data_IF_105681863662
#
_entry.id   IF_105681863662
#
_cell.length_a   1.000
_cell.length_b   1.000
_cell.length_c   1.000
_cell.angle_alpha   90.00
_cell.angle_beta   90.00
_cell.angle_gamma   90.00
#
_symmetry.space_group_name_H-M   'P 1'
#
loop_
_entity.id
_entity.type
_entity.pdbx_description
1 polymer ?
#
# COMPACT_ATOMS: atom_id res chain seq x y z
N UNK A 1 1.91 -7.11 -27.14
CA UNK A 1 1.47 -7.15 -25.88
C UNK A 1 0.50 -7.80 -25.14
N UNK A 2 0.77 -8.67 -24.63
CA UNK A 2 -0.11 -9.39 -23.34
C UNK A 2 -0.05 -8.25 -22.37
N UNK A 3 -2.04 -7.87 -22.34
CA UNK A 3 -2.28 -7.09 -21.32
C UNK A 3 -2.15 -7.79 -20.14
N UNK A 4 -1.43 -9.05 -19.86
CA UNK A 4 -1.28 -9.64 -18.39
C UNK A 4 -0.40 -8.78 -17.73
N UNK A 5 0.52 -8.35 -18.00
CA UNK A 5 1.47 -7.56 -16.98
C UNK A 5 0.84 -6.73 -15.97
N UNK A 6 -0.44 -5.84 -16.46
CA UNK A 6 -1.38 -4.98 -16.26
C UNK A 6 -1.91 -5.45 -14.93
N UNK A 7 -2.47 -6.56 -15.49
CA UNK A 7 -3.54 -7.28 -14.80
C UNK A 7 -3.94 -8.25 -13.41
N UNK A 8 -2.51 -9.38 -13.55
CA UNK A 8 -2.34 -10.06 -13.18
C UNK A 8 -1.35 -9.67 -12.02
N UNK A 9 -2.12 -10.53 -10.93
CA UNK A 9 -0.79 -10.48 -9.42
C UNK A 9 -0.49 -11.49 -9.38
N UNK A 10 1.17 -11.32 -9.60
CA UNK A 10 2.04 -12.94 -9.25
C UNK A 10 1.71 -13.00 -8.00
N UNK A 11 2.16 -14.36 -7.60
CA UNK A 11 1.89 -15.20 -6.01
C UNK A 11 2.71 -14.66 -5.12
N UNK A 12 4.10 -13.96 -5.64
CA UNK A 12 4.54 -13.39 -4.56
C UNK A 12 4.19 -11.79 -4.04
N UNK A 13 3.43 -11.48 -4.85
CA UNK A 13 2.51 -10.40 -4.38
C UNK A 13 1.01 -10.50 -3.52
N UNK A 14 0.60 -11.66 -3.46
CA UNK A 14 -0.24 -11.87 -2.69
C UNK A 14 0.74 -12.11 -0.95
N UNK A 15 1.73 -13.14 -1.01
CA UNK A 15 2.52 -13.18 0.47
C UNK A 15 3.24 -12.04 0.59
N UNK A 16 3.72 -11.13 -0.18
CA UNK A 16 3.85 -9.54 0.63
C UNK A 16 2.90 -9.04 1.15
N UNK A 17 1.70 -8.81 0.65
CA UNK A 17 0.63 -8.18 0.77
C UNK A 17 -0.02 -9.10 2.36
N UNK A 18 0.14 -10.17 2.75
CA UNK A 18 0.08 -10.78 3.57
C UNK A 18 0.98 -10.75 4.69
N UNK A 19 2.53 -10.48 3.99
CA UNK A 19 3.50 -10.26 5.22
C UNK A 19 3.23 -8.52 5.57
N UNK A 20 2.97 -7.74 4.81
CA UNK A 20 2.36 -6.63 5.38
C UNK A 20 1.38 -6.10 6.05
N UNK A 21 0.23 -7.26 6.01
CA UNK A 21 -1.28 -7.40 7.00
C UNK A 21 -0.34 -7.94 8.39
N UNK A 22 0.03 -8.52 8.56
CA UNK A 22 0.75 -8.66 10.21
C UNK A 22 1.51 -7.37 10.97
N UNK A 23 2.69 -6.78 9.59
CA UNK A 23 3.08 -5.97 10.33
C UNK A 23 2.10 -4.41 10.93
N UNK A 24 0.88 -4.48 9.68
CA UNK A 24 -0.36 -3.36 9.71
C UNK A 24 -1.00 -3.73 10.78
N UNK A 25 -1.25 -4.75 10.99
CA UNK A 25 -2.06 -5.25 11.92
C UNK A 25 -1.32 -5.26 13.80
N UNK A 26 -0.27 -5.21 13.38
CA UNK A 26 0.48 -4.24 15.02
C UNK A 26 0.81 -3.34 15.14
N UNK A 27 0.81 -2.42 13.83
CA UNK A 27 1.34 -1.13 14.04
C UNK A 27 -0.62 -0.89 14.42
N UNK A 28 -1.63 -0.65 13.28
CA UNK A 28 -2.54 0.13 13.66
C UNK A 28 -3.19 0.15 14.98
N UNK A 29 -3.10 -1.34 15.65
CA UNK A 29 -3.38 -1.52 17.42
C UNK A 29 -2.37 -1.00 18.37
N UNK A 30 -1.18 -1.03 17.94
CA UNK A 30 0.27 0.30 18.73
C UNK A 30 -0.91 1.83 17.84
N UNK A 31 -1.02 2.38 16.84
CA UNK A 31 -1.60 3.55 16.91
C UNK A 31 -3.16 3.86 17.57
N UNK A 32 -3.83 2.62 17.25
CA UNK A 32 -5.25 3.05 18.25
C UNK A 32 -4.58 2.52 19.80
N UNK A 33 -3.80 2.56 20.54
CA UNK A 33 -3.37 2.26 21.83
C UNK A 33 -2.82 2.99 22.15
N UNK A 34 -1.79 4.02 21.02
CA UNK A 34 -0.82 4.86 21.48
C UNK A 34 0.62 4.59 22.39
N UNK A 35 0.94 3.77 21.54
CA UNK A 35 2.43 2.76 21.46
C UNK A 35 3.48 3.35 20.79
N UNK A 36 4.80 3.25 20.92
CA UNK A 36 5.82 4.06 20.76
C UNK A 36 6.46 3.06 19.27
N UNK A 37 5.45 1.90 19.17
CA UNK A 37 6.19 0.55 18.30
C UNK A 37 6.32 0.94 16.52
N UNK A 38 5.31 2.08 16.21
CA UNK A 38 5.04 2.82 14.80
C UNK A 38 6.50 3.24 13.73
N UNK A 39 7.33 3.59 15.10
CA UNK A 39 8.56 3.77 14.53
C UNK A 39 9.46 2.83 13.89
N UNK A 40 9.63 1.93 14.62
CA UNK A 40 10.30 0.37 14.50
C UNK A 40 9.51 -0.38 12.85
N UNK A 41 8.35 -0.22 12.72
CA UNK A 41 8.02 -0.51 11.81
C UNK A 41 8.41 0.37 10.78
N UNK A 42 8.31 1.46 11.07
CA UNK A 42 8.77 2.66 9.38
C UNK A 42 10.02 2.57 8.53
N UNK A 43 10.79 1.80 9.34
CA UNK A 43 12.38 1.76 9.11
C UNK A 43 12.15 0.82 8.08
N UNK A 44 11.34 -0.51 8.37
CA UNK A 44 11.34 -1.90 7.88
C UNK A 44 9.96 -1.59 6.55
N UNK A 45 9.03 -0.58 6.72
CA UNK A 45 8.10 -0.82 5.19
C UNK A 45 8.96 0.31 4.40
N UNK A 46 10.27 0.92 4.73
CA UNK A 46 11.42 1.79 3.72
C UNK A 46 12.00 0.82 3.00
N UNK A 47 12.57 -0.30 4.29
CA UNK A 47 13.66 -0.96 3.39
C UNK A 47 12.68 -1.90 2.45
N UNK A 48 11.69 -2.43 2.81
CA UNK A 48 10.88 -2.97 1.73
C UNK A 48 10.77 -2.82 0.82
N UNK A 49 9.91 -1.21 0.46
CA UNK A 49 10.45 -0.41 -0.55
C UNK A 49 11.26 -0.45 -1.35
N UNK A 50 12.27 -0.14 -0.98
CA UNK A 50 13.69 -0.15 -1.54
C UNK A 50 13.96 -1.84 -2.48
N UNK A 51 13.45 -2.62 -1.49
CA UNK A 51 14.09 -3.77 -1.57
C UNK A 51 12.94 -4.57 -3.19
N UNK A 52 11.31 -3.62 -3.14
CA UNK A 52 10.66 -3.81 -4.45
C UNK A 52 11.03 -3.07 -5.31
N UNK A 53 11.65 -1.85 -5.33
CA UNK A 53 12.42 -1.16 -6.07
C UNK A 53 13.57 -2.10 -7.11
N UNK A 54 14.52 -2.03 -5.97
CA UNK A 54 15.57 -3.05 -6.75
C UNK A 54 15.40 -4.95 -7.05
N UNK A 55 14.07 -5.27 -6.65
CA UNK A 55 13.79 -6.32 -7.82
C UNK A 55 12.81 -5.82 -9.06
N UNK A 56 12.02 -5.36 -9.03
CA UNK A 56 11.50 -4.67 -10.61
C UNK A 56 12.30 -4.28 -11.15
N UNK A 57 13.09 -3.55 -10.64
CA UNK A 57 14.72 -3.28 -11.64
C UNK A 57 15.38 -4.17 -12.10
N UNK A 58 15.76 -5.45 -11.37
CA UNK A 58 16.11 -6.85 -11.64
C UNK A 58 15.26 -7.22 -13.13
N UNK A 59 14.29 -7.70 -12.34
CA UNK A 59 13.54 -7.44 -13.49
C UNK A 59 13.28 -7.11 -14.98
N UNK A 60 13.41 -5.87 -14.74
CA UNK A 60 13.62 -4.96 -15.81
C UNK A 60 14.79 -5.25 -16.50
N UNK A 61 15.98 -5.32 -16.37
CA UNK A 61 17.15 -5.62 -16.75
C UNK A 61 17.42 -7.09 -17.18
N UNK A 62 16.43 -8.04 -16.65
CA UNK A 62 16.58 -9.15 -17.11
C UNK A 62 15.77 -9.57 -18.26
N UNK A 63 14.58 -8.54 -18.85
CA UNK A 63 13.40 -8.02 -19.76
C UNK A 63 12.35 -8.90 -19.62
N UNK A 64 12.36 -9.40 -18.05
CA UNK A 64 11.00 -9.97 -17.61
C UNK A 64 9.94 -8.83 -17.51
N UNK A 65 10.34 -7.31 -17.31
CA UNK A 65 9.21 -6.26 -16.36
C UNK A 65 9.61 -5.05 -17.94
N UNK A 66 8.31 -5.39 -18.25
CA UNK A 66 7.96 -4.18 -19.25
C UNK A 66 8.67 -2.86 -18.67
N UNK A 67 9.61 -1.62 -19.24
CA UNK A 67 9.60 -0.64 -19.14
C UNK A 67 8.64 0.42 -18.70
N UNK A 68 7.75 0.18 -19.71
CA UNK A 68 6.90 1.02 -19.26
C UNK A 68 5.41 0.68 -18.08
N UNK A 69 5.45 0.00 -17.85
CA UNK A 69 4.94 -0.67 -16.60
C UNK A 69 5.69 -0.94 -15.27
N UNK A 70 7.00 -0.75 -15.42
CA UNK A 70 7.91 -0.51 -14.40
C UNK A 70 7.74 1.32 -14.11
N UNK A 71 8.09 1.75 -15.06
CA UNK A 71 8.04 3.53 -15.33
C UNK A 71 6.49 3.43 -14.89
N UNK A 72 5.84 3.69 -15.43
CA UNK A 72 3.85 3.80 -14.46
C UNK A 72 4.14 3.67 -13.09
N UNK A 73 4.77 2.58 -12.70
CA UNK A 73 4.14 1.99 -11.08
C UNK A 73 4.93 2.63 -10.23
N UNK A 74 6.31 3.24 -10.49
CA UNK A 74 6.96 4.05 -9.46
C UNK A 74 6.59 5.29 -9.96
N UNK A 75 6.52 5.96 -10.99
CA UNK A 75 5.77 7.36 -11.36
C UNK A 75 4.74 7.21 -10.48
N UNK A 76 3.31 6.64 -10.62
CA UNK A 76 2.40 6.85 -9.95
C UNK A 76 3.08 6.51 -8.30
N UNK A 77 3.72 6.35 -7.68
CA UNK A 77 4.09 6.12 -6.34
C UNK A 77 4.17 7.60 -5.81
N UNK A 78 5.67 7.72 -6.59
CA UNK A 78 5.77 9.28 -6.40
C UNK A 78 5.11 10.33 -6.66
N UNK A 79 3.87 10.24 -7.82
CA UNK A 79 3.40 11.38 -7.50
C UNK A 79 2.37 11.12 -6.93
N UNK A 80 1.86 9.67 -6.05
CA UNK A 80 0.83 10.11 -4.75
C UNK A 80 1.60 10.11 -3.40
N UNK A 81 3.09 10.05 -3.64
CA UNK A 81 3.48 10.53 -2.14
C UNK A 81 3.44 12.42 -2.19
N UNK A 82 3.68 12.52 -3.57
CA UNK A 82 3.76 14.58 -3.40
C UNK A 82 2.34 14.65 -3.36
N UNK A 83 1.63 14.54 -4.03
CA UNK A 83 0.11 14.81 -3.65
C UNK A 83 0.03 14.61 -2.33
N UNK A 84 -0.25 13.47 -1.64
CA UNK A 84 -0.34 13.50 0.21
C UNK A 84 0.53 14.07 0.62
N UNK A 85 1.35 14.29 0.47
CA UNK A 85 2.57 15.35 1.23
C UNK A 85 2.27 16.68 0.97
N UNK A 86 1.45 17.07 0.01
CA UNK A 86 1.45 18.70 -0.34
C UNK A 86 -0.25 19.05 0.06
N UNK A 87 -1.21 18.30 0.02
CA UNK A 87 -2.66 17.63 0.47
C UNK A 87 -2.97 17.91 1.75
N UNK A 88 -3.46 18.59 2.49
CA UNK A 88 -3.42 19.13 3.49
C UNK A 88 -5.01 17.80 4.20
N UNK A 89 -5.76 17.56 3.28
CA UNK A 89 -6.75 16.19 3.46
C UNK A 89 -6.26 15.42 3.77
N UNK A 90 -5.22 14.46 3.85
CA UNK A 90 -4.86 13.34 4.15
C UNK A 90 -4.02 13.53 5.62
N UNK A 91 -3.14 14.78 5.71
CA UNK A 91 -1.80 15.16 6.44
C UNK A 91 -1.55 13.87 7.46
N UNK A 92 -0.94 12.88 7.11
CA UNK A 92 -0.31 11.99 7.36
C UNK A 92 1.06 12.12 8.00
N UNK A 93 0.89 11.09 9.05
CA UNK A 93 2.71 11.41 9.62
C UNK A 93 3.58 10.59 8.74
N UNK A 94 4.74 10.99 8.92
CA UNK A 94 5.89 10.13 7.88
C UNK A 94 5.58 8.78 7.87
N UNK A 95 5.10 7.74 9.11
CA UNK A 95 5.04 6.82 9.37
C UNK A 95 3.75 5.87 8.66
N UNK A 96 2.46 6.74 8.33
CA UNK A 96 2.04 6.20 7.42
C UNK A 96 2.38 6.55 5.61
N UNK A 97 3.00 7.66 5.32
CA UNK A 97 3.46 7.88 4.22
C UNK A 97 4.52 6.28 3.69
N UNK A 98 5.01 5.47 4.61
CA UNK A 98 5.95 4.76 4.76
C UNK A 98 5.23 3.42 4.60
N UNK A 99 3.99 3.11 5.83
CA UNK A 99 3.34 2.41 5.05
C UNK A 99 2.59 2.32 3.64
N UNK A 100 2.02 3.33 3.69
CA UNK A 100 0.97 3.13 2.53
C UNK A 100 2.45 3.31 1.17
N UNK A 101 3.40 3.55 1.22
CA UNK A 101 4.46 3.21 0.34
C UNK A 101 4.42 1.90 0.29
N UNK A 102 4.99 1.28 1.26
CA UNK A 102 5.47 -0.12 1.00
C UNK A 102 4.31 -1.02 0.35
N UNK A 103 2.84 -0.54 0.82
CA UNK A 103 1.69 -1.53 0.18
C UNK A 103 1.45 -1.46 -1.32
N UNK A 104 1.53 0.28 -1.77
CA UNK A 104 1.55 0.43 -2.96
C UNK A 104 3.02 -0.07 -3.89
N UNK A 105 4.13 -0.41 -3.04
CA UNK A 105 5.27 -0.53 -3.77
C UNK A 105 5.34 -2.43 -3.90
N UNK A 106 4.16 -3.19 -3.41
CA UNK A 106 3.91 -4.55 -3.79
C UNK A 106 3.04 -4.77 -4.91
N UNK A 107 1.92 -3.70 -5.38
CA UNK A 107 1.57 -3.41 -6.19
C UNK A 107 1.63 -3.08 -7.76
N UNK A 108 0.80 -4.01 -8.87
CA UNK A 108 0.50 -3.45 -10.03
C UNK A 108 0.26 -2.11 -10.64
N UNK A 109 0.41 -1.44 -11.67
CA UNK A 109 -0.33 -0.28 -11.87
C UNK A 109 -1.93 0.01 -11.57
N UNK A 110 -2.14 -0.98 -12.07
CA UNK A 110 -3.86 -1.18 -12.32
C UNK A 110 -4.37 -1.30 -10.45
N UNK A 111 -4.01 -1.75 -9.87
CA UNK A 111 -3.79 -1.85 -8.27
C UNK A 111 -3.79 -0.04 -7.46
N UNK A 112 -2.75 -0.38 -8.01
CA UNK A 112 -2.15 1.40 -6.95
C UNK A 112 -3.67 2.44 -7.66
N UNK A 113 -3.69 2.51 -9.00
CA UNK A 113 -4.85 3.54 -9.23
C UNK A 113 -6.45 3.13 -8.61
N UNK A 114 -6.59 1.69 -8.34
CA UNK A 114 -8.09 1.03 -7.42
C UNK A 114 -7.35 1.97 -5.98
N UNK A 115 -6.21 1.25 -5.32
CA UNK A 115 -6.07 1.39 -3.80
C UNK A 115 -5.96 2.88 -3.49
N UNK A 116 -5.19 4.02 -4.25
CA UNK A 116 -5.67 5.49 -3.52
C UNK A 116 -6.77 6.10 -3.22
N UNK A 117 -8.02 5.77 -4.51
CA UNK A 117 -9.22 6.24 -4.00
C UNK A 117 -9.95 5.22 -3.11
N UNK A 118 -9.34 4.49 -3.63
CA UNK A 118 -10.03 3.03 -1.76
C UNK A 118 -9.58 4.04 -0.79
N UNK A 119 -8.12 4.35 -0.53
CA UNK A 119 -7.39 4.61 0.74
C UNK A 119 -8.25 6.25 0.99
N UNK A 120 -8.82 6.73 0.31
CA UNK A 120 -9.37 8.18 0.79
C UNK A 120 -10.61 7.58 1.46
N UNK A 121 -11.77 7.12 0.03
CA UNK A 121 -13.13 6.43 0.56
C UNK A 121 -12.80 6.34 2.26
N UNK A 122 -11.87 4.66 2.48
CA UNK A 122 -12.00 4.01 3.53
C UNK A 122 -11.71 4.87 4.80
N UNK A 123 -10.62 6.29 4.42
CA UNK A 123 -10.58 7.01 5.71
C UNK A 123 -11.50 7.57 6.12
N UNK A 124 -12.58 8.31 5.05
CA UNK A 124 -13.74 8.85 5.41
C UNK A 124 -14.49 8.36 5.69
N UNK A 125 -14.86 6.96 5.69
CA UNK A 125 -15.59 5.90 6.20
C UNK A 125 -15.39 5.99 7.62
N UNK A 126 -14.01 5.58 8.31
CA UNK A 126 -13.48 4.96 9.08
C UNK A 126 -13.06 6.46 9.96
N UNK A 127 -12.73 7.54 9.67
CA UNK A 127 -12.61 8.58 10.30
C UNK A 127 -13.27 9.26 11.66
N UNK A 128 -14.83 8.97 11.40
CA UNK A 128 -15.44 9.32 12.58
C UNK A 128 -15.31 8.63 13.80
N UNK A 129 -14.99 7.29 13.39
CA UNK A 129 -14.44 5.75 14.43
C UNK A 129 -13.30 6.62 14.99
N UNK A 130 -12.63 6.25 14.31
CA UNK A 130 -10.94 6.59 14.64
C UNK A 130 -10.24 8.11 15.06
N UNK A 131 -11.49 9.17 15.18
CA UNK A 131 -11.11 10.38 15.41
C UNK A 131 -11.03 10.01 17.10
N UNK A 132 -11.53 9.50 17.70
CA UNK A 132 -11.71 9.52 19.08
C UNK A 132 -10.50 8.53 19.60
N UNK A 133 -9.82 8.18 19.03
CA UNK A 133 -8.54 7.73 19.62
C UNK A 133 -7.41 8.09 19.18
N UNK A 134 -7.40 9.30 18.42
CA UNK A 134 -6.51 10.23 17.74
C UNK A 134 -6.07 11.24 19.29
N UNK A 135 -4.74 11.62 19.55
CA UNK A 135 -4.86 12.73 20.71
C UNK A 135 -3.95 14.08 20.52
N UNK A 136 -3.96 14.75 21.18
CA UNK A 136 -3.35 16.35 20.35
C UNK A 136 -3.31 16.90 19.10
N UNK A 137 -4.48 16.05 18.60
CA UNK A 137 -4.89 16.89 16.85
C UNK A 137 -3.89 15.28 16.23
N UNK A 138 -3.61 14.53 16.68
CA UNK A 138 -3.12 13.27 16.00
C UNK A 138 -3.92 12.36 15.21
N UNK A 139 -4.40 12.31 13.93
CA UNK A 139 -5.52 11.39 13.52
C UNK A 139 -4.30 9.88 13.42
N UNK A 140 -5.48 8.95 14.36
CA UNK A 140 -4.51 7.10 13.37
C UNK A 140 -5.09 6.68 12.67
N UNK A 141 -4.06 6.90 11.17
CA UNK A 141 -4.21 6.21 9.55
C UNK A 141 -4.02 4.98 9.22
N UNK A 142 -2.91 4.57 10.15
CA UNK A 142 -2.43 3.40 10.07
C UNK A 142 -4.23 2.03 10.06
N UNK A 143 -4.89 2.06 10.85
CA UNK A 143 -6.06 1.49 10.69
C UNK A 143 -6.43 1.22 8.68
N UNK A 144 -6.59 2.59 8.64
CA UNK A 144 -7.23 2.90 7.29
C UNK A 144 -6.16 2.05 6.31
N UNK A 145 -4.49 2.07 6.50
CA UNK A 145 -3.83 1.66 5.43
C UNK A 145 -3.92 0.02 5.41
N UNK A 146 -4.43 -0.49 6.98
CA UNK A 146 -5.05 -2.05 7.29
C UNK A 146 -5.75 -2.63 6.46
N UNK A 147 -7.21 -1.54 6.83
CA UNK A 147 -8.33 -1.97 5.75
C UNK A 147 -7.74 -2.39 4.46
N UNK A 148 -7.53 -0.89 3.85
CA UNK A 148 -7.41 -1.03 2.43
C UNK A 148 -6.33 -2.16 2.02
N UNK A 149 -5.35 -2.55 3.01
CA UNK A 149 -4.71 -4.04 2.17
C UNK A 149 -5.74 -5.35 2.66
N UNK A 150 -5.97 -5.10 3.67
CA UNK A 150 -7.04 -6.27 3.46
C UNK A 150 -8.18 -6.12 2.45
N UNK A 151 -8.84 -4.97 1.74
CA UNK A 151 -9.60 -5.01 0.82
C UNK A 151 -8.95 -5.60 -0.33
N UNK A 152 -7.29 -4.82 -0.84
CA UNK A 152 -6.45 -5.70 -1.49
C UNK A 152 -6.42 -6.79 -1.70
N UNK A 153 -6.18 -7.46 -0.84
CA UNK A 153 -5.87 -8.63 -0.84
C UNK A 153 -7.45 -9.49 -1.35
N UNK A 154 -8.66 -9.46 -1.05
CA UNK A 154 -9.72 -9.88 -1.30
C UNK A 154 -9.86 -9.44 -3.10
N UNK A 155 -9.76 -8.72 -3.13
CA UNK A 155 -9.97 -7.92 -4.25
C UNK A 155 -9.05 -8.63 -5.74
N UNK A 156 -7.93 -8.50 -5.22
CA UNK A 156 -6.45 -9.79 -6.22
C UNK A 156 -6.58 -10.96 -5.93
N UNK A 157 -7.27 -11.57 -4.77
CA UNK A 157 -7.78 -13.02 -5.25
C UNK A 157 -9.04 -13.29 -5.64
N UNK A 158 -9.93 -12.10 -5.68
CA UNK A 158 -11.35 -12.64 -6.13
C UNK A 158 -11.50 -12.42 -7.89
N UNK A 159 -10.74 -11.27 -8.36
CA UNK A 159 -9.99 -11.18 -9.67
C UNK A 159 -9.36 -12.13 -10.10
N UNK A 160 -8.26 -13.15 -9.57
CA UNK A 160 -7.56 -14.40 -9.69
C UNK A 160 -9.18 -15.28 -10.15
N UNK A 161 -10.09 -15.58 -9.27
CA UNK A 161 -11.23 -16.69 -9.36
C UNK A 161 -11.54 -16.35 -10.49
N UNK A 162 -12.24 -14.92 -11.01
CA UNK A 162 -12.69 -14.66 -12.09
C UNK A 162 -12.29 -14.69 -13.38
N UNK A 163 -10.78 -14.62 -13.89
CA UNK A 163 -10.12 -15.15 -14.70
C UNK A 163 -9.47 -16.57 -14.76
N UNK A 164 -9.87 -17.26 -13.77
CA UNK A 164 -9.12 -18.37 -13.72
C UNK A 164 -10.32 -19.51 -13.48
N UNK A 165 -11.78 -19.86 -13.73
CA UNK A 165 -12.31 -20.62 -13.33
C UNK A 165 -12.05 -22.12 -13.74
N UNK A 166 -11.87 -22.64 -12.18
CA UNK A 166 -11.70 -23.97 -12.47
C UNK A 166 -12.74 -24.52 -13.42
#
# INVERSE_FOLDING_TARGET
>A
MEYTDLLYTLPHQLYALIFLLGSLSVASLSDLRRMAAQKDFAEIWWAYTILMFATDTSYGIMGELNLIAFATKWLLILTTLAIITTQKTLAISTMDHAALTALLSTLNPLYILLTIPATILINEILKPILKQYGDAGAYPFLPTIFAVNLLTIAATQTIELILNPV
#
